data_IF_106603929974
#
_entry.id   IF_106603929974
#
_cell.length_a   1.000
_cell.length_b   1.000
_cell.length_c   1.000
_cell.angle_alpha   90.00
_cell.angle_beta   90.00
_cell.angle_gamma   90.00
#
_symmetry.space_group_name_H-M   'P 1'
#
loop_
_entity.id
_entity.type
_entity.pdbx_description
1 polymer ?
#
# COMPACT_ATOMS: atom_id res chain seq x y z
N UNK A 1 -2.78 -9.77 24.27
CA UNK A 1 -3.18 -9.19 23.20
C UNK A 1 -1.80 -8.15 22.54
N UNK A 2 -1.77 -8.33 21.21
CA UNK A 2 -0.36 -7.55 20.69
C UNK A 2 -0.63 -5.86 21.33
N UNK A 3 0.67 -5.58 21.63
CA UNK A 3 0.99 -4.49 21.78
C UNK A 3 0.93 -3.32 20.72
N UNK A 4 1.19 -2.04 20.16
CA UNK A 4 1.01 -1.35 19.43
C UNK A 4 2.71 -1.34 18.82
N UNK A 5 3.63 -1.93 19.41
CA UNK A 5 5.10 -1.53 19.32
C UNK A 5 5.55 -2.81 18.75
N UNK A 6 4.63 -4.20 19.27
CA UNK A 6 4.96 -4.92 19.16
C UNK A 6 4.12 -5.82 17.42
N UNK A 7 2.86 -4.86 17.26
CA UNK A 7 2.77 -4.86 15.60
C UNK A 7 3.72 -3.94 15.17
N UNK A 8 3.74 -3.05 14.87
CA UNK A 8 4.94 -2.35 14.25
C UNK A 8 6.08 -3.29 13.77
N UNK A 9 6.63 -3.55 15.01
CA UNK A 9 7.79 -4.56 14.57
C UNK A 9 7.65 -5.94 13.61
N UNK A 10 5.86 -6.59 13.94
CA UNK A 10 5.65 -7.24 13.02
C UNK A 10 5.80 -6.79 11.35
N UNK A 11 5.09 -5.77 11.17
CA UNK A 11 5.17 -5.22 9.74
C UNK A 11 6.42 -4.70 9.20
N UNK A 12 7.47 -4.05 9.98
CA UNK A 12 8.76 -3.48 9.88
C UNK A 12 9.04 -5.04 9.09
N UNK A 13 9.17 -6.38 9.77
CA UNK A 13 9.28 -7.35 8.88
C UNK A 13 9.06 -8.00 8.17
N UNK A 14 7.45 -7.81 7.68
CA UNK A 14 6.73 -8.12 7.00
C UNK A 14 7.01 -7.22 5.62
N UNK A 15 7.42 -5.74 5.68
CA UNK A 15 7.53 -4.94 4.81
C UNK A 15 9.21 -5.53 3.66
N UNK A 16 10.03 -5.62 5.37
CA UNK A 16 11.69 -5.77 4.59
C UNK A 16 11.45 -7.82 3.73
N UNK A 17 10.40 -8.01 4.29
CA UNK A 17 10.04 -10.25 3.44
C UNK A 17 10.14 -9.57 2.19
N UNK A 18 8.62 -8.91 2.19
CA UNK A 18 8.24 -8.41 0.54
C UNK A 18 9.54 -7.83 -0.30
N UNK A 19 10.37 -7.12 0.41
CA UNK A 19 11.53 -6.40 -0.35
C UNK A 19 12.59 -7.56 -0.74
N UNK A 20 12.93 -8.72 -0.15
CA UNK A 20 13.37 -9.90 0.25
C UNK A 20 13.15 -10.98 -1.14
N UNK A 21 11.56 -11.41 -1.15
CA UNK A 21 11.18 -12.15 -1.87
C UNK A 21 10.17 -12.73 -1.26
N UNK A 22 10.51 -12.47 0.12
CA UNK A 22 9.63 -13.65 1.03
C UNK A 22 7.98 -13.43 1.28
N UNK A 23 7.49 -13.33 0.07
CA UNK A 23 6.22 -12.57 0.71
C UNK A 23 5.21 -13.56 1.27
N UNK A 24 5.28 -14.93 1.09
CA UNK A 24 4.28 -15.81 1.62
C UNK A 24 4.06 -15.42 3.24
N UNK A 25 5.48 -15.27 3.65
CA UNK A 25 6.09 -15.10 4.89
C UNK A 25 5.33 -13.64 5.27
N UNK A 26 5.44 -13.05 4.33
CA UNK A 26 4.79 -11.20 4.58
C UNK A 26 3.82 -11.44 4.80
N UNK A 27 3.09 -12.24 3.73
CA UNK A 27 1.12 -12.35 4.35
C UNK A 27 0.59 -12.84 5.36
N UNK A 28 1.25 -13.80 5.85
CA UNK A 28 1.13 -14.35 6.74
C UNK A 28 1.58 -13.39 7.97
N UNK A 29 2.31 -12.70 8.41
CA UNK A 29 2.36 -11.78 9.48
C UNK A 29 1.25 -10.50 8.90
N UNK A 30 0.97 -9.64 7.86
CA UNK A 30 -0.39 -9.51 7.69
C UNK A 30 -1.46 -9.58 8.14
N UNK A 31 -1.78 -11.04 7.67
CA UNK A 31 -2.79 -11.72 8.02
C UNK A 31 -3.22 -12.05 9.39
N UNK A 32 -1.89 -12.37 9.97
CA UNK A 32 -2.17 -12.54 11.40
C UNK A 32 -2.54 -11.43 12.48
N UNK A 33 -1.61 -10.02 11.52
CA UNK A 33 -1.98 -8.66 12.31
C UNK A 33 -4.02 -8.37 12.33
N UNK A 34 -4.35 -8.69 11.18
CA UNK A 34 -5.51 -8.23 10.57
C UNK A 34 -6.62 -9.21 11.18
N UNK A 35 -6.02 -10.21 11.63
CA UNK A 35 -6.85 -11.37 12.63
C UNK A 35 -7.33 -10.61 14.40
N UNK A 36 -6.36 -9.76 14.52
CA UNK A 36 -6.69 -9.42 15.71
C UNK A 36 -7.02 -8.09 15.34
N UNK A 37 -6.54 -7.08 14.67
CA UNK A 37 -7.12 -5.82 14.12
C UNK A 37 -7.77 -5.95 12.87
N UNK A 38 -8.98 -6.11 12.32
CA UNK A 38 -9.27 -6.35 10.89
C UNK A 38 -9.00 -4.41 10.07
N UNK A 39 -8.79 -3.74 10.47
CA UNK A 39 -9.01 -2.55 10.03
C UNK A 39 -7.69 -1.52 10.27
N UNK A 40 -6.92 -2.58 10.50
CA UNK A 40 -5.28 -1.77 10.61
C UNK A 40 -4.46 -1.60 8.86
N UNK A 41 -5.08 -0.02 8.98
CA UNK A 41 -4.51 0.56 8.08
C UNK A 41 -3.19 -0.32 7.18
N UNK A 42 -1.72 0.15 7.81
CA UNK A 42 -0.20 -0.52 7.87
C UNK A 42 -0.50 -1.59 6.71
N UNK A 43 -1.56 -2.75 8.11
CA UNK A 43 -1.76 -3.87 7.41
C UNK A 43 -2.30 -4.35 6.41
N UNK A 44 -2.91 -3.47 6.16
CA UNK A 44 -3.82 -3.86 4.71
C UNK A 44 -2.86 -3.43 4.10
N UNK A 45 -2.30 -1.80 3.59
CA UNK A 45 -1.26 -1.32 2.78
C UNK A 45 -0.13 -2.65 2.26
N UNK A 46 0.37 -2.85 4.03
CA UNK A 46 1.48 -4.13 3.30
C UNK A 46 0.78 -5.51 2.72
N UNK A 47 -0.11 -5.72 2.83
CA UNK A 47 -1.12 -6.49 2.04
C UNK A 47 -1.19 -6.57 0.57
N UNK A 48 -1.55 -4.95 0.62
CA UNK A 48 -1.28 -4.87 -1.24
C UNK A 48 -0.06 -4.39 -1.27
N UNK A 49 1.06 -4.20 -0.60
CA UNK A 49 2.27 -4.45 -1.25
C UNK A 49 2.81 -5.74 -1.65
N UNK A 50 2.48 -6.52 -0.92
CA UNK A 50 2.55 -7.93 -1.35
C UNK A 50 2.12 -8.46 -1.86
N UNK A 51 1.25 -8.02 -2.76
CA UNK A 51 0.08 -8.58 -3.81
C UNK A 51 0.59 -7.88 -4.97
N UNK A 52 1.24 -6.86 -4.64
CA UNK A 52 2.26 -5.60 -5.90
C UNK A 52 3.14 -6.36 -6.27
N UNK A 53 3.90 -6.84 -5.11
CA UNK A 53 5.39 -7.47 -5.23
C UNK A 53 5.46 -8.49 -6.27
N UNK A 54 4.59 -9.94 -6.83
CA UNK A 54 4.10 -10.54 -6.88
C UNK A 54 3.90 -10.54 -7.93
N UNK A 55 3.14 -9.47 -9.16
CA UNK A 55 2.56 -8.62 -9.81
C UNK A 55 0.81 -8.82 -9.95
N UNK A 56 0.46 -9.15 -8.30
CA UNK A 56 -0.96 -9.26 -8.35
C UNK A 56 -1.32 -8.00 -8.33
N UNK A 57 -1.30 -7.10 -8.96
CA UNK A 57 -1.59 -5.61 -8.96
C UNK A 57 -3.36 -5.37 -8.98
N UNK A 58 -4.11 -5.63 -9.47
CA UNK A 58 -6.34 -6.15 -9.24
C UNK A 58 -6.07 -6.44 -7.99
N UNK A 59 -5.69 -7.64 -7.51
CA UNK A 59 -5.76 -7.74 -6.16
C UNK A 59 -5.00 -6.70 -4.73
N UNK A 60 -4.03 -5.98 -5.40
CA UNK A 60 -3.86 -4.76 -4.62
C UNK A 60 -4.80 -3.81 -4.29
N UNK A 61 -5.43 -3.37 -5.84
CA UNK A 61 -6.07 -2.13 -6.30
C UNK A 61 -7.56 -2.48 -5.44
N UNK A 62 -7.56 -3.54 -5.38
CA UNK A 62 -8.84 -4.11 -4.50
C UNK A 62 -8.82 -3.93 -2.94
N UNK A 63 -8.09 -4.51 -2.67
CA UNK A 63 -7.69 -4.13 -1.46
C UNK A 63 -7.56 -2.79 -0.63
N UNK A 64 -6.58 -1.93 -1.45
CA UNK A 64 -6.79 -0.29 -0.81
C UNK A 64 -8.30 0.27 -1.33
N UNK A 65 -8.82 0.07 -2.38
CA UNK A 65 -10.14 0.48 -2.61
C UNK A 65 -10.91 0.36 -1.75
N UNK A 66 -11.20 -1.35 -1.28
CA UNK A 66 -12.29 -1.85 -0.64
C UNK A 66 -12.07 -1.85 0.85
N UNK A 67 -11.01 -1.96 1.17
CA UNK A 67 -10.71 -1.83 2.73
C UNK A 67 -9.79 -0.39 3.13
N UNK A 68 -9.13 0.14 2.33
CA UNK A 68 -8.40 1.18 3.20
C UNK A 68 -9.03 2.01 3.21
N UNK A 69 -9.23 2.70 1.61
CA UNK A 69 -9.45 4.37 1.11
C UNK A 69 -11.43 4.12 1.13
N UNK A 70 -12.10 3.14 1.37
CA UNK A 70 -13.84 3.30 1.89
C UNK A 70 -13.53 3.66 2.88
N UNK A 71 -12.70 3.53 3.63
CA UNK A 71 -12.89 4.03 5.32
C UNK A 71 -12.30 5.13 5.56
N UNK A 72 -10.99 5.40 5.16
CA UNK A 72 -9.78 5.92 4.90
C UNK A 72 -9.62 6.86 3.80
N UNK A 73 -10.38 7.55 2.95
CA UNK A 73 -9.99 8.25 1.62
C UNK A 73 -8.95 8.79 1.56
N UNK A 74 -8.55 10.02 2.84
CA UNK A 74 -7.83 10.84 2.68
C UNK A 74 -6.47 10.08 3.14
N UNK A 75 -5.88 8.76 3.39
CA UNK A 75 -5.35 8.14 3.72
C UNK A 75 -4.04 8.14 2.58
N UNK A 76 -2.51 8.65 3.22
CA UNK A 76 -1.47 9.17 1.70
C UNK A 76 -1.05 8.29 1.50
N UNK A 77 -0.67 6.89 2.36
CA UNK A 77 -0.51 5.70 2.07
C UNK A 77 -1.25 4.92 1.30
N UNK A 78 -2.60 4.75 1.92
CA UNK A 78 -3.13 4.11 0.83
C UNK A 78 -3.30 4.51 -0.63
N UNK A 79 -3.24 5.75 -0.98
CA UNK A 79 -3.47 6.40 -1.96
C UNK A 79 -2.27 6.61 -2.94
N UNK A 80 -0.99 6.89 -2.11
CA UNK A 80 0.09 5.91 -2.84
C UNK A 80 0.87 4.60 -2.96
N UNK A 81 0.34 3.92 -2.37
CA UNK A 81 0.32 2.60 -2.89
C UNK A 81 -0.57 2.34 -3.76
N UNK A 82 -1.93 2.99 -3.60
CA UNK A 82 -3.11 2.49 -5.08
C UNK A 82 -2.71 3.38 -6.38
N UNK A 83 -1.86 4.53 -6.78
CA UNK A 83 -1.15 4.62 -7.48
C UNK A 83 -0.25 4.19 -7.90
N UNK A 84 0.71 3.78 -7.20
CA UNK A 84 1.70 2.58 -8.00
C UNK A 84 1.02 1.31 -8.30
N UNK A 85 0.28 0.16 -7.66
CA UNK A 85 -0.39 -0.55 -8.46
C UNK A 85 -0.87 -0.26 -9.22
N UNK A 86 -1.46 0.80 -9.47
CA UNK A 86 -2.56 1.63 -11.10
C UNK A 86 -1.90 1.35 -11.84
N UNK A 87 -0.60 2.08 -11.58
CA UNK A 87 0.78 2.24 -12.61
C UNK A 87 1.04 0.99 -12.89
N UNK A 88 1.02 -0.28 -12.28
CA UNK A 88 1.83 -1.07 -12.70
C UNK A 88 1.01 -2.14 -12.99
N UNK A 89 -0.84 -1.73 -12.94
CA UNK A 89 -1.75 -2.68 -13.60
C UNK A 89 -2.29 -2.18 -15.13
N UNK A 90 -1.40 -0.80 -15.40
CA UNK A 90 -1.30 -0.15 -16.76
C UNK A 90 -2.72 0.36 -16.69
N UNK A 91 -2.86 0.79 -15.34
CA UNK A 91 -4.28 2.10 -15.16
C UNK A 91 -3.72 2.77 -15.22
N UNK A 92 -3.23 3.96 -15.82
CA UNK A 92 -2.10 4.79 -16.21
C UNK A 92 -2.73 6.19 -15.98
N UNK A 93 -4.19 6.24 -16.46
CA UNK A 93 -5.01 7.52 -16.41
C UNK A 93 -5.48 8.17 -14.93
N UNK A 94 -6.12 6.46 -13.95
CA UNK A 94 -6.52 6.77 -12.78
C UNK A 94 -5.51 6.72 -11.56
N UNK A 95 -3.82 5.96 -12.16
CA UNK A 95 -3.38 6.40 -11.65
C UNK A 95 -2.29 7.92 -11.50
N UNK A 96 -2.59 8.65 -12.34
CA UNK A 96 -2.55 10.28 -12.45
C UNK A 96 -3.21 11.04 -11.54
N UNK A 97 -4.56 10.94 -11.75
CA UNK A 97 -5.67 11.27 -11.06
C UNK A 97 -5.29 11.54 -9.58
N UNK A 98 -5.07 10.68 -8.81
CA UNK A 98 -4.72 10.00 -7.64
C UNK A 98 -3.41 10.73 -7.42
N UNK A 99 -2.21 10.53 -7.81
CA UNK A 99 -1.14 10.83 -7.77
C UNK A 99 -1.14 12.54 -7.55
N UNK A 100 -1.46 13.14 -8.90
CA UNK A 100 -1.55 14.36 -9.34
C UNK A 100 -2.03 15.03 -7.17
N UNK A 101 -3.68 15.01 -7.08
CA UNK A 101 -3.77 14.96 -6.09
C UNK A 101 -2.91 14.84 -4.58
N UNK A 102 -2.21 14.13 -4.59
CA UNK A 102 -1.58 13.97 -3.09
C UNK A 102 -0.47 14.67 -3.39
N UNK A 103 0.14 14.19 -4.68
CA UNK A 103 1.25 15.70 -4.45
C UNK A 103 0.92 16.77 -4.11
N UNK A 104 0.14 17.30 -4.15
CA UNK A 104 -0.29 18.73 -4.25
C UNK A 104 -0.33 19.20 -2.63
N UNK A 105 -0.61 17.96 -1.99
CA UNK A 105 -1.32 18.16 -0.51
C UNK A 105 0.14 18.47 0.63
N UNK A 106 0.82 17.96 0.14
CA UNK A 106 2.37 18.18 0.79
C UNK A 106 2.61 17.25 2.20
N UNK A 107 1.96 16.06 2.52
CA UNK A 107 1.65 15.02 2.86
C UNK A 107 3.00 14.36 3.10
N UNK A 108 3.41 13.32 4.04
CA UNK A 108 4.35 12.66 3.84
C UNK A 108 4.08 11.64 2.49
N UNK A 109 3.29 11.32 1.62
CA UNK A 109 3.53 10.88 1.16
C UNK A 109 3.57 11.31 -0.48
N UNK A 110 3.73 12.63 -0.28
CA UNK A 110 3.65 13.69 -1.74
C UNK A 110 5.05 13.97 -1.98
N UNK A 111 6.30 13.46 -1.53
CA UNK A 111 7.20 12.82 -2.73
C UNK A 111 7.32 11.59 -3.47
N UNK A 112 6.55 10.93 -3.04
CA UNK A 112 6.60 9.09 -3.62
C UNK A 112 5.32 9.70 -4.78
N UNK A 113 4.84 10.76 -5.05
CA UNK A 113 3.83 10.74 -5.84
C UNK A 113 4.37 11.28 -6.52
N UNK A 114 4.95 12.75 -6.69
CA UNK A 114 5.54 13.03 -7.49
C UNK A 114 6.76 12.28 -8.60
N UNK A 115 7.40 11.63 -7.76
CA UNK A 115 8.56 10.56 -8.45
C UNK A 115 7.82 9.54 -9.31
N UNK A 116 6.71 8.94 -9.22
CA UNK A 116 5.75 8.18 -9.76
C UNK A 116 5.11 9.01 -10.93
N UNK A 117 5.08 10.31 -11.16
CA UNK A 117 4.23 10.84 -11.78
C UNK A 117 5.21 11.19 -12.62
N UNK A 118 6.53 11.66 -12.62
CA UNK A 118 7.74 11.56 -13.34
C UNK A 118 7.96 10.54 -14.19
N UNK A 119 7.94 9.53 -13.52
CA UNK A 119 8.03 8.24 -14.29
C UNK A 119 7.18 7.69 -15.38
N UNK A 120 5.94 8.18 -15.17
CA UNK A 120 4.96 8.13 -16.49
C UNK A 120 5.28 8.62 -17.41
N UNK A 121 5.80 10.12 -17.30
CA UNK A 121 6.31 11.08 -18.55
C UNK A 121 7.35 10.56 -19.44
N UNK A 122 8.21 9.83 -18.79
CA UNK A 122 9.62 8.92 -19.25
C UNK A 122 9.42 7.64 -20.14
#
# INVERSE_FOLDING_TARGET
>A
MLTDSQIIRLLDIANAGCHKGMVLEARTIYEGVLAVRPGHVPALVGQALSHTVIGEYEQAVQILRSQVLSEHPDDPDGRAMLGLSLCLADKKDEAKEILQNLAEENVHSSPLAKSLLEQMEG
#
